data_IF_241657573876
#
_entry.id   IF_241657573876
#
_cell.length_a   1.000
_cell.length_b   1.000
_cell.length_c   1.000
_cell.angle_alpha   90.00
_cell.angle_beta   90.00
_cell.angle_gamma   90.00
#
_symmetry.space_group_name_H-M   'P 1'
#
loop_
_entity.id
_entity.type
_entity.pdbx_description
1 polymer ?
#
# COMPACT_ATOMS: atom_id res chain seq x y z
N UNK A 1 -71.66 31.03 27.90
CA UNK A 1 -70.79 29.75 27.33
C UNK A 1 -69.72 30.22 26.54
N UNK A 2 -68.84 30.93 26.32
CA UNK A 2 -67.83 30.86 25.12
C UNK A 2 -66.98 29.56 24.93
N UNK A 3 -66.94 29.65 23.87
CA UNK A 3 -65.74 27.94 23.53
C UNK A 3 -64.20 28.36 23.65
N UNK A 4 -63.49 27.51 24.44
CA UNK A 4 -62.11 27.82 24.87
C UNK A 4 -61.47 27.07 23.53
N UNK A 5 -60.52 27.46 22.45
CA UNK A 5 -59.88 26.95 21.18
C UNK A 5 -58.62 27.25 22.24
N UNK A 6 -57.68 25.96 22.02
CA UNK A 6 -56.39 25.87 22.43
C UNK A 6 -55.27 26.06 20.98
N UNK A 7 -54.63 26.97 21.61
CA UNK A 7 -53.24 27.57 20.44
C UNK A 7 -52.91 26.37 19.27
N UNK A 8 -52.77 26.86 18.38
CA UNK A 8 -52.40 26.46 17.35
C UNK A 8 -50.78 26.10 17.95
N UNK A 9 -50.20 24.92 17.38
CA UNK A 9 -48.46 24.95 17.69
C UNK A 9 -47.98 24.98 16.52
N UNK A 10 -47.24 25.65 16.44
CA UNK A 10 -46.55 26.07 15.25
C UNK A 10 -45.76 25.12 15.31
N UNK A 11 -46.02 24.41 13.91
CA UNK A 11 -44.97 22.92 13.82
C UNK A 11 -43.82 23.18 13.07
N UNK A 12 -42.71 24.27 13.25
CA UNK A 12 -41.88 24.29 13.24
C UNK A 12 -40.82 23.05 12.26
N UNK A 13 -41.03 22.80 11.61
CA UNK A 13 -40.51 21.63 10.49
C UNK A 13 -39.01 21.73 10.69
N UNK A 14 -38.53 21.81 11.47
CA UNK A 14 -36.96 21.23 11.10
C UNK A 14 -36.19 20.70 9.98
N UNK A 15 -37.09 21.26 8.91
CA UNK A 15 -36.11 20.50 7.54
C UNK A 15 -34.32 20.41 7.47
N UNK A 16 -34.12 19.64 8.57
CA UNK A 16 -32.39 19.03 8.38
C UNK A 16 -32.60 18.43 6.66
N UNK A 17 -31.99 19.70 5.68
CA UNK A 17 -32.17 19.38 4.40
C UNK A 17 -30.73 18.40 4.38
N UNK A 18 -30.99 17.27 3.77
CA UNK A 18 -30.08 16.17 3.81
C UNK A 18 -28.66 16.91 2.92
N UNK A 19 -27.77 16.74 4.02
CA UNK A 19 -26.50 17.48 3.20
C UNK A 19 -26.10 16.31 2.21
N UNK A 20 -25.60 17.52 1.01
CA UNK A 20 -25.68 16.33 -0.19
C UNK A 20 -23.82 15.83 -0.36
N UNK A 21 -23.69 14.98 -0.08
CA UNK A 21 -22.36 14.83 -0.29
C UNK A 21 -21.49 15.01 -1.09
N UNK A 22 -20.88 15.22 -2.01
CA UNK A 22 -20.20 15.43 -2.74
C UNK A 22 -19.09 14.38 -3.20
N UNK A 23 -18.97 13.25 -3.65
CA UNK A 23 -18.44 12.24 -3.88
C UNK A 23 -17.42 12.13 -4.90
N UNK A 24 -16.00 12.57 -4.73
CA UNK A 24 -15.09 12.63 -5.43
C UNK A 24 -14.96 10.94 -6.34
N UNK A 25 -14.69 11.22 -7.34
CA UNK A 25 -14.20 9.77 -7.86
C UNK A 25 -13.11 9.56 -9.26
N UNK A 26 -12.65 10.48 -9.16
CA UNK A 26 -11.39 10.74 -10.37
C UNK A 26 -10.33 11.13 -9.24
N UNK A 27 -9.17 10.34 -9.30
CA UNK A 27 -7.95 10.51 -8.51
C UNK A 27 -6.60 11.03 -9.27
N UNK A 28 -6.10 11.93 -8.78
CA UNK A 28 -4.73 12.17 -9.31
C UNK A 28 -3.40 12.34 -9.06
N UNK A 29 -3.71 11.07 -8.02
CA UNK A 29 -2.26 10.56 -7.47
C UNK A 29 -1.93 9.17 -7.89
N UNK A 30 -2.37 8.20 -8.32
CA UNK A 30 -2.26 6.98 -9.11
C UNK A 30 -3.13 6.50 -10.34
N UNK A 31 -2.72 5.43 -10.68
CA UNK A 31 -3.14 4.73 -12.21
C UNK A 31 -4.48 4.28 -12.05
N UNK A 32 -5.13 3.52 -13.15
CA UNK A 32 -6.26 3.34 -13.25
C UNK A 32 -6.17 1.91 -12.63
N UNK A 33 -5.26 0.80 -12.87
CA UNK A 33 -5.14 -0.27 -12.11
C UNK A 33 -5.23 -0.37 -10.44
N UNK A 34 -4.52 0.74 -10.09
CA UNK A 34 -5.04 0.63 -8.58
C UNK A 34 -6.18 1.66 -8.27
N UNK A 35 -7.12 2.26 -9.10
CA UNK A 35 -8.07 2.63 -9.06
C UNK A 35 -9.38 1.64 -8.96
N UNK A 36 -9.18 0.59 -9.71
CA UNK A 36 -9.92 -0.63 -9.57
C UNK A 36 -9.58 -1.17 -8.65
N UNK A 37 -8.32 -2.04 -8.35
CA UNK A 37 -8.15 -2.29 -6.85
C UNK A 37 -8.83 -2.32 -5.75
N UNK A 38 -8.69 -0.32 -5.66
CA UNK A 38 -9.32 0.44 -4.70
C UNK A 38 -10.73 0.36 -4.94
N UNK A 39 -11.18 0.20 -6.06
CA UNK A 39 -13.26 0.26 -5.82
C UNK A 39 -13.22 -1.17 -5.89
N UNK A 40 -12.78 -2.35 -5.95
CA UNK A 40 -13.23 -3.32 -5.78
C UNK A 40 -12.94 -3.97 -3.94
N UNK A 41 -11.94 -3.68 -3.50
CA UNK A 41 -11.83 -3.30 -2.25
C UNK A 41 -12.81 -2.59 -0.92
N UNK A 42 -12.99 -1.22 -1.15
CA UNK A 42 -13.53 -0.83 -0.26
C UNK A 42 -14.97 0.02 -0.88
N UNK A 43 -14.37 0.21 -2.41
CA UNK A 43 -16.31 1.39 -2.90
C UNK A 43 -16.80 0.88 -3.55
N UNK A 44 -17.07 -0.47 -3.89
CA UNK A 44 -18.24 -1.57 -4.47
C UNK A 44 -19.65 -1.18 -3.27
N UNK A 45 -19.08 -1.43 -2.00
CA UNK A 45 -20.25 -1.01 -1.41
C UNK A 45 -21.04 0.33 -0.86
N UNK A 46 -20.23 1.28 -1.12
CA UNK A 46 -20.33 2.69 -1.38
C UNK A 46 -20.82 3.16 -2.70
N UNK A 47 -21.13 2.12 -3.80
CA UNK A 47 -21.29 2.76 -5.12
C UNK A 47 -20.27 3.64 -5.84
N UNK A 48 -19.27 3.77 -5.44
CA UNK A 48 -18.25 4.76 -5.94
C UNK A 48 -17.57 4.21 -6.66
N UNK A 49 -17.12 4.09 -8.24
CA UNK A 49 -16.17 3.90 -9.15
C UNK A 49 -14.84 5.22 -9.22
N UNK A 50 -13.95 4.40 -8.64
CA UNK A 50 -12.20 5.11 -8.12
C UNK A 50 -12.20 4.95 -10.24
N UNK A 51 -11.78 6.52 -10.52
CA UNK A 51 -10.83 6.75 -12.02
C UNK A 51 -9.51 7.47 -11.45
N UNK A 52 -8.66 7.22 -12.67
CA UNK A 52 -7.54 8.00 -12.44
C UNK A 52 -7.26 8.85 -13.72
N UNK A 53 -6.79 9.84 -13.59
CA UNK A 53 -6.69 11.42 -14.77
C UNK A 53 -5.42 10.78 -15.56
N UNK A 54 -4.75 9.93 -14.98
CA UNK A 54 -3.88 9.51 -15.85
C UNK A 54 -2.75 8.33 -15.87
N UNK A 55 -1.94 7.54 -16.87
CA UNK A 55 -0.89 6.64 -16.53
C UNK A 55 0.20 7.24 -16.08
N UNK A 56 0.01 6.78 -14.94
CA UNK A 56 1.65 6.83 -14.42
C UNK A 56 3.04 5.42 -14.02
N UNK A 57 3.20 5.23 -15.59
CA UNK A 57 4.19 4.15 -15.49
C UNK A 57 5.64 4.89 -14.56
N UNK A 58 6.31 3.47 -14.02
CA UNK A 58 7.89 3.71 -13.70
C UNK A 58 8.54 4.07 -14.68
N UNK A 59 9.41 4.61 -14.84
CA UNK A 59 10.39 5.36 -15.40
C UNK A 59 11.58 4.24 -15.27
N UNK A 60 12.24 3.60 -16.32
CA UNK A 60 13.55 2.23 -16.71
C UNK A 60 14.18 3.08 -16.34
N UNK A 61 14.78 4.48 -16.44
CA UNK A 61 16.16 4.77 -15.79
C UNK A 61 16.51 5.25 -14.11
N UNK A 62 15.28 4.85 -13.77
CA UNK A 62 15.52 5.49 -12.42
C UNK A 62 15.42 4.07 -11.66
N UNK A 63 15.53 3.27 -12.36
CA UNK A 63 15.46 1.91 -11.95
C UNK A 63 16.60 1.13 -11.86
N UNK A 64 17.42 0.07 -11.39
CA UNK A 64 18.69 -0.40 -11.43
C UNK A 64 18.77 -1.90 -10.86
N UNK A 65 17.97 -2.75 -11.60
CA UNK A 65 17.48 -4.28 -11.06
C UNK A 65 18.04 -5.13 -11.34
N UNK A 66 19.39 -5.57 -10.62
CA UNK A 66 20.21 -6.47 -10.70
C UNK A 66 19.95 -8.18 -10.77
N UNK A 67 18.73 -8.37 -10.34
CA UNK A 67 18.14 -9.48 -10.22
C UNK A 67 17.10 -9.67 -11.11
N UNK A 68 16.85 -11.09 -11.53
CA UNK A 68 16.18 -11.42 -12.36
C UNK A 68 14.59 -11.34 -11.01
N UNK A 69 15.03 -11.46 -10.16
CA UNK A 69 13.44 -11.35 -8.99
C UNK A 69 13.10 -9.62 -9.01
N UNK A 70 14.39 -9.35 -8.82
CA UNK A 70 13.89 -7.45 -8.93
C UNK A 70 13.20 -6.71 -10.20
N UNK A 71 13.94 -7.29 -11.51
CA UNK A 71 13.51 -6.98 -12.79
C UNK A 71 12.29 -7.34 -13.00
N UNK A 72 11.84 -8.44 -12.47
CA UNK A 72 10.32 -8.46 -12.39
C UNK A 72 9.37 -7.86 -11.82
N UNK A 73 9.40 -7.34 -10.59
CA UNK A 73 9.07 -6.40 -9.53
C UNK A 73 9.02 -4.83 -10.75
N UNK A 74 10.10 -4.42 -10.90
CA UNK A 74 10.34 -3.01 -11.68
C UNK A 74 9.66 -2.82 -12.94
N UNK A 75 9.91 -3.99 -14.01
CA UNK A 75 9.96 -4.12 -14.96
C UNK A 75 8.54 -4.85 -15.56
N UNK A 76 7.77 -4.83 -14.78
CA UNK A 76 6.10 -4.91 -15.25
C UNK A 76 5.16 -4.04 -15.34
N UNK A 77 4.48 -3.39 -16.29
CA UNK A 77 3.64 -2.55 -16.10
C UNK A 77 2.44 -2.67 -15.12
N UNK A 78 2.69 -3.51 -13.99
CA UNK A 78 1.85 -2.96 -12.70
C UNK A 78 2.16 -1.93 -12.20
N UNK A 79 1.42 -1.51 -11.44
CA UNK A 79 1.09 -0.59 -10.38
C UNK A 79 1.14 -1.28 -9.22
N UNK A 80 0.59 -2.34 -9.05
CA UNK A 80 0.83 -3.10 -7.48
C UNK A 80 1.71 -4.46 -7.87
N UNK A 81 2.37 -4.57 -6.93
CA UNK A 81 3.01 -6.18 -7.04
C UNK A 81 3.17 -6.41 -5.66
N UNK A 82 3.24 -7.89 -5.94
CA UNK A 82 3.14 -8.61 -4.29
C UNK A 82 4.30 -9.48 -4.70
N UNK A 83 5.08 -9.33 -3.76
CA UNK A 83 6.07 -10.37 -3.09
C UNK A 83 5.79 -11.15 -2.09
N UNK A 84 5.64 -12.31 -2.01
CA UNK A 84 4.97 -13.82 -1.26
C UNK A 84 6.48 -14.38 -0.74
N UNK A 85 6.63 -14.76 0.31
CA UNK A 85 7.30 -16.07 0.91
C UNK A 85 7.24 -16.89 2.13
N UNK A 86 7.76 -17.41 2.11
CA UNK A 86 7.32 -19.23 2.70
C UNK A 86 8.08 -19.27 4.11
N UNK A 87 8.35 -18.23 5.53
CA UNK A 87 8.46 -18.48 6.86
C UNK A 87 7.35 -18.11 7.18
N UNK A 88 7.55 -18.73 8.77
CA UNK A 88 5.89 -18.43 9.37
C UNK A 88 6.63 -18.46 10.98
N UNK A 89 7.02 -17.97 11.41
CA UNK A 89 7.88 -17.48 12.69
C UNK A 89 7.82 -16.41 13.07
N UNK A 90 8.35 -15.03 12.54
CA UNK A 90 7.97 -13.51 12.68
C UNK A 90 6.75 -12.94 12.95
N UNK A 91 7.44 -12.59 14.29
CA UNK A 91 5.95 -11.39 14.73
C UNK A 91 6.07 -10.16 14.55
N UNK A 92 6.38 -9.33 15.53
CA UNK A 92 6.70 -7.55 15.13
C UNK A 92 8.32 -7.16 14.72
N UNK A 93 9.03 -8.19 14.17
CA UNK A 93 10.15 -8.06 13.43
C UNK A 93 10.93 -8.83 12.35
N UNK A 94 10.90 -8.18 10.98
CA UNK A 94 10.91 -9.46 9.95
C UNK A 94 12.45 -9.55 9.21
N UNK A 95 12.96 -10.20 9.70
CA UNK A 95 14.51 -9.77 8.82
C UNK A 95 14.40 -10.10 7.64
N UNK A 96 13.55 -10.90 6.89
CA UNK A 96 13.26 -11.61 5.63
C UNK A 96 12.84 -10.12 4.91
N UNK A 97 11.78 -9.83 5.59
CA UNK A 97 11.11 -8.65 4.79
C UNK A 97 11.96 -7.20 4.76
N UNK A 98 12.69 -7.06 5.91
CA UNK A 98 13.87 -6.29 5.79
C UNK A 98 15.02 -6.23 4.50
N UNK A 99 14.95 -7.85 4.63
CA UNK A 99 16.01 -7.78 3.38
C UNK A 99 15.27 -7.65 1.81
N UNK A 100 14.06 -8.27 1.67
CA UNK A 100 13.71 -7.80 0.45
C UNK A 100 13.55 -6.59 0.33
N UNK A 101 13.08 -5.66 1.10
CA UNK A 101 12.44 -3.76 0.94
C UNK A 101 14.34 -3.28 0.73
N UNK A 102 14.99 -3.64 1.69
CA UNK A 102 16.61 -2.91 1.27
C UNK A 102 17.14 -3.33 0.11
N UNK A 103 16.52 -4.91 -0.80
CA UNK A 103 17.56 -4.67 -2.32
C UNK A 103 16.09 -4.41 -3.03
N UNK A 104 14.85 -4.01 -2.94
CA UNK A 104 13.45 -2.95 -3.71
C UNK A 104 14.41 -1.75 -3.73
N UNK A 105 14.68 -1.28 -2.23
CA UNK A 105 14.89 0.54 -2.45
C UNK A 105 16.69 0.74 -2.97
N UNK A 106 17.22 -0.21 -2.97
CA UNK A 106 18.50 -0.42 -3.29
C UNK A 106 18.76 -0.47 -4.90
N UNK A 107 18.09 -0.77 -5.72
CA UNK A 107 17.02 -1.11 -7.02
C UNK A 107 16.76 0.18 -7.30
N UNK A 108 16.16 1.32 -6.38
CA UNK A 108 15.25 2.68 -6.94
C UNK A 108 16.72 3.82 -6.55
N UNK A 109 16.84 4.26 -8.29
CA UNK A 109 17.66 5.41 -7.51
C UNK A 109 17.26 6.59 -6.95
N UNK A 110 17.67 6.75 -5.59
CA UNK A 110 17.03 8.05 -4.98
C UNK A 110 18.05 9.13 -5.40
N UNK A 111 17.41 11.08 -5.12
CA UNK A 111 18.54 11.78 -5.19
C UNK A 111 18.88 11.88 -3.55
N UNK A 112 19.89 12.28 -3.06
CA UNK A 112 21.16 12.16 -2.23
C UNK A 112 20.53 13.76 -1.71
N UNK A 113 20.00 14.60 -2.01
CA UNK A 113 20.05 15.98 -1.73
C UNK A 113 19.12 16.13 -0.80
N UNK A 114 18.41 15.27 -0.03
CA UNK A 114 17.91 15.86 1.07
C UNK A 114 17.78 14.94 2.47
N UNK A 115 19.21 15.52 3.53
CA UNK A 115 19.27 15.86 4.55
C UNK A 115 17.96 16.19 4.93
N UNK A 116 17.23 15.37 5.66
CA UNK A 116 16.23 15.37 6.93
C UNK A 116 16.17 15.54 8.08
N UNK A 117 15.97 17.11 8.19
CA UNK A 117 15.81 17.80 9.18
C UNK A 117 15.00 16.97 10.55
N UNK A 118 15.52 16.67 11.15
CA UNK A 118 14.68 16.24 12.41
C UNK A 118 13.58 17.12 13.03
N UNK A 119 12.37 16.62 12.55
CA UNK A 119 11.16 17.03 13.26
C UNK A 119 10.69 17.39 14.56
N UNK A 120 10.94 18.74 14.96
CA UNK A 120 10.81 19.46 16.14
C UNK A 120 10.06 20.89 15.76
N UNK A 121 9.62 20.65 15.60
CA UNK A 121 8.39 22.16 15.73
C UNK A 121 9.15 24.01 15.42
N UNK A 122 8.57 24.18 14.33
CA UNK A 122 7.88 25.32 14.05
C UNK A 122 7.46 25.84 12.57
N UNK A 123 6.12 26.24 12.42
CA UNK A 123 6.06 26.38 11.04
C UNK A 123 6.73 27.71 10.56
N UNK A 124 7.01 27.50 9.26
CA UNK A 124 7.67 27.87 8.33
C UNK A 124 7.74 27.78 6.82
N UNK A 125 6.52 28.01 6.16
CA UNK A 125 6.65 28.49 4.69
C UNK A 125 7.85 27.62 3.28
N UNK A 126 6.80 26.75 2.72
CA UNK A 126 7.08 26.56 1.19
C UNK A 126 5.79 26.07 0.57
N UNK A 127 4.46 26.43 0.60
CA UNK A 127 3.71 25.84 0.02
C UNK A 127 3.87 25.71 -1.79
N UNK A 128 4.21 26.29 -2.54
CA UNK A 128 4.44 27.06 -3.65
C UNK A 128 5.13 26.13 -4.74
N UNK A 129 6.49 25.13 -4.52
CA UNK A 129 7.21 24.40 -4.96
C UNK A 129 7.00 22.97 -5.88
N UNK A 130 5.49 22.34 -4.79
CA UNK A 130 4.94 20.71 -4.86
C UNK A 130 4.09 21.12 -6.19
N UNK A 131 3.78 22.18 -6.86
CA UNK A 131 2.64 22.41 -7.81
C UNK A 131 3.25 21.98 -9.13
N UNK A 132 4.72 22.26 -9.46
CA UNK A 132 5.03 22.31 -10.64
C UNK A 132 5.84 21.28 -10.96
N UNK A 133 6.06 19.57 -10.79
CA UNK A 133 6.95 19.31 -11.23
C UNK A 133 6.21 17.96 -12.33
N UNK A 134 4.89 19.08 -12.86
CA UNK A 134 4.44 18.48 -14.42
C UNK A 134 4.84 19.27 -15.63
N UNK A 135 6.02 19.07 -15.66
CA UNK A 135 7.27 19.46 -17.29
C UNK A 135 7.84 18.19 -17.40
N UNK A 136 7.58 17.44 -18.16
CA UNK A 136 8.76 16.47 -18.74
C UNK A 136 10.09 16.58 -18.69
N UNK A 137 11.21 15.96 -18.15
CA UNK A 137 12.35 15.92 -17.88
C UNK A 137 12.81 16.50 -16.09
N UNK A 138 12.73 15.85 -15.37
CA UNK A 138 14.02 14.69 -14.93
C UNK A 138 13.38 13.44 -14.09
N UNK A 139 13.66 12.31 -14.75
CA UNK A 139 12.87 10.97 -13.91
C UNK A 139 14.49 10.08 -13.58
N UNK A 140 15.77 11.07 -13.25
CA UNK A 140 16.86 10.38 -12.46
C UNK A 140 17.12 9.56 -11.49
N UNK A 141 15.91 10.37 -10.96
CA UNK A 141 15.61 9.82 -9.34
C UNK A 141 13.96 9.56 -8.93
N UNK A 142 13.73 9.01 -8.14
CA UNK A 142 12.19 8.44 -7.37
C UNK A 142 12.59 8.70 -5.83
N UNK A 143 11.54 8.63 -5.18
CA UNK A 143 11.56 8.70 -3.82
C UNK A 143 10.90 7.20 -3.28
N UNK A 144 11.65 7.00 -1.99
CA UNK A 144 10.82 5.27 -1.87
C UNK A 144 10.73 5.14 -0.22
N UNK A 145 9.35 4.89 -0.30
CA UNK A 145 8.81 4.95 1.41
C UNK A 145 8.32 3.40 1.54
N UNK A 146 8.57 2.94 2.92
CA UNK A 146 7.82 2.00 3.41
C UNK A 146 7.11 2.04 4.86
N UNK A 147 5.71 1.07 4.60
CA UNK A 147 4.60 1.36 5.47
C UNK A 147 5.31 -0.04 6.40
N UNK A 148 5.17 0.09 7.42
CA UNK A 148 4.75 -1.33 8.40
C UNK A 148 3.62 -1.07 9.62
N UNK A 149 3.36 -2.05 9.98
CA UNK A 149 2.38 -2.22 10.99
C UNK A 149 2.68 -2.00 12.49
N UNK A 150 4.35 -2.44 12.53
CA UNK A 150 5.12 -2.43 13.77
C UNK A 150 6.00 -1.43 13.79
N UNK A 151 5.57 -0.78 15.07
CA UNK A 151 7.04 0.35 15.58
C UNK A 151 8.55 -0.11 15.32
N UNK A 152 8.42 -1.75 15.76
CA UNK A 152 9.33 -2.46 16.11
C UNK A 152 10.38 -2.50 14.65
N UNK A 153 9.10 -2.93 13.60
CA UNK A 153 9.92 -2.93 12.42
C UNK A 153 10.14 -2.25 11.91
N UNK A 154 9.31 -0.60 12.10
CA UNK A 154 9.67 0.60 11.52
C UNK A 154 11.08 0.61 11.94
N UNK A 155 11.78 0.68 13.11
CA UNK A 155 13.03 0.93 13.52
C UNK A 155 14.32 -0.27 13.30
N UNK A 156 14.04 -1.47 12.65
CA UNK A 156 14.57 -2.54 11.88
C UNK A 156 14.57 -1.58 10.59
N UNK A 157 13.75 -1.51 9.77
CA UNK A 157 14.18 -0.86 8.97
C UNK A 157 14.56 0.71 8.42
N UNK A 158 14.38 1.30 9.53
CA UNK A 158 15.35 2.56 9.83
C UNK A 158 16.53 2.35 9.62
N UNK A 159 16.81 1.39 10.90
CA UNK A 159 18.38 0.56 10.49
C UNK A 159 19.12 0.55 9.73
N UNK A 160 18.30 -0.84 8.86
CA UNK A 160 18.54 -1.43 7.68
C UNK A 160 18.82 -0.51 6.25
N UNK A 161 18.22 0.65 6.08
CA UNK A 161 17.39 0.98 5.07
C UNK A 161 18.81 2.55 4.88
N UNK A 162 18.99 2.84 3.58
CA UNK A 162 19.41 4.26 3.48
C UNK A 162 18.78 5.65 4.04
N UNK A 163 19.05 6.14 4.90
CA UNK A 163 18.18 7.79 5.13
C UNK A 163 17.42 8.43 4.30
N UNK A 164 17.71 8.02 2.90
CA UNK A 164 16.79 8.85 1.75
C UNK A 164 15.34 7.98 1.87
N UNK A 165 15.36 6.73 2.55
CA UNK A 165 14.26 6.00 2.92
C UNK A 165 13.39 5.93 3.45
N UNK A 166 12.15 6.52 3.66
CA UNK A 166 11.46 6.65 5.44
C UNK A 166 10.55 5.27 5.66
N UNK A 167 11.00 4.74 6.58
CA UNK A 167 9.74 3.79 7.08
C UNK A 167 8.87 4.49 7.76
N UNK A 168 7.42 4.22 8.08
CA UNK A 168 6.46 5.02 8.77
C UNK A 168 5.30 3.51 9.27
N UNK A 169 4.88 3.88 10.10
CA UNK A 169 3.29 3.14 10.42
C UNK A 169 1.94 3.95 9.55
N UNK A 170 1.40 3.33 9.10
CA UNK A 170 0.18 3.48 8.51
C UNK A 170 -0.27 5.57 8.29
N UNK A 171 -0.19 5.13 9.89
CA UNK A 171 -1.01 6.17 10.89
C UNK A 171 -0.21 7.46 10.79
N UNK A 172 1.66 7.15 10.47
CA UNK A 172 2.25 8.43 10.55
C UNK A 172 2.01 8.64 8.77
N UNK A 173 1.88 7.94 7.77
CA UNK A 173 1.47 7.88 6.68
C UNK A 173 0.33 9.06 6.04
N UNK A 174 -0.25 9.61 7.27
CA UNK A 174 -1.52 10.39 6.47
C UNK A 174 -1.18 11.72 6.21
N UNK A 175 -1.17 11.65 5.14
CA UNK A 175 -0.75 12.39 4.00
C UNK A 175 0.56 12.66 3.14
N UNK A 176 1.54 11.95 3.44
CA UNK A 176 2.43 11.91 2.38
C UNK A 176 1.87 10.81 1.49
N UNK A 177 2.83 10.83 0.47
CA UNK A 177 2.86 10.22 -0.76
C UNK A 177 4.47 9.79 -1.46
N UNK A 178 4.57 9.03 -1.81
CA UNK A 178 5.75 8.49 -2.58
C UNK A 178 5.51 7.42 -3.65
N UNK A 179 6.83 7.89 -4.68
CA UNK A 179 6.64 7.25 -6.00
C UNK A 179 6.53 5.80 -5.84
N UNK A 180 7.41 5.18 -5.14
CA UNK A 180 7.47 4.23 -4.81
C UNK A 180 7.19 3.87 -3.11
N UNK A 181 6.10 2.96 -2.88
CA UNK A 181 5.81 2.45 -1.54
C UNK A 181 6.06 1.03 -1.70
N UNK A 182 6.93 0.68 -0.57
CA UNK A 182 6.68 -0.78 0.20
C UNK A 182 6.25 -1.23 1.11
N UNK A 183 4.78 -2.00 1.47
CA UNK A 183 4.38 -2.68 2.24
C UNK A 183 4.80 -4.01 3.01
N UNK A 184 4.85 -3.62 4.35
CA UNK A 184 5.82 -4.73 5.18
C UNK A 184 4.67 -5.32 6.19
N UNK A 185 4.15 -6.17 5.81
CA UNK A 185 3.52 -6.78 6.62
C UNK A 185 3.96 -7.29 7.94
N UNK A 186 5.28 -7.65 7.87
CA UNK A 186 6.03 -8.11 9.42
C UNK A 186 5.58 -9.85 9.90
N UNK A 187 4.35 -9.28 9.76
CA UNK A 187 3.80 -10.52 10.98
C UNK A 187 3.82 -12.13 9.83
N UNK A 188 4.42 -13.11 10.26
CA UNK A 188 4.59 -14.29 9.58
C UNK A 188 4.27 -15.44 10.46
N UNK A 189 4.12 -15.92 11.89
CA UNK A 189 3.55 -16.41 12.51
C UNK A 189 2.47 -16.26 12.78
N UNK A 190 1.49 -17.40 12.43
CA UNK A 190 -0.02 -17.93 12.10
C UNK A 190 -0.91 -17.57 13.33
N UNK A 191 -0.26 -18.03 14.27
CA UNK A 191 -0.61 -17.98 16.11
C UNK A 191 -0.84 -16.39 16.08
N UNK A 192 0.14 -15.49 15.90
CA UNK A 192 0.30 -14.65 16.43
C UNK A 192 -0.49 -13.62 15.60
N UNK A 193 -0.32 -13.84 14.05
CA UNK A 193 -1.07 -13.04 13.51
C UNK A 193 -2.58 -12.99 13.27
N UNK A 194 -3.73 -14.50 14.26
CA UNK A 194 -4.61 -14.32 14.24
C UNK A 194 -4.86 -13.88 15.61
N UNK A 195 -3.96 -13.79 16.72
CA UNK A 195 -4.26 -12.86 17.88
C UNK A 195 -3.72 -11.37 17.64
N UNK A 196 -3.60 -11.05 16.59
CA UNK A 196 -3.92 -9.08 16.42
C UNK A 196 -4.21 -9.17 15.34
N UNK A 197 -5.31 -9.97 14.48
CA UNK A 197 -5.99 -9.72 13.35
C UNK A 197 -6.74 -8.54 13.36
N UNK A 198 -7.53 -7.77 14.64
CA UNK A 198 -8.07 -6.19 14.16
C UNK A 198 -6.97 -5.37 14.07
N UNK A 199 -5.87 -5.32 14.40
CA UNK A 199 -4.88 -4.31 13.85
C UNK A 199 -3.58 -5.15 12.43
N UNK A 200 -3.92 -5.93 12.26
CA UNK A 200 -3.22 -6.75 10.79
C UNK A 200 -3.88 -7.11 9.50
N UNK A 201 -5.15 -7.16 10.03
CA UNK A 201 -6.27 -7.60 8.92
C UNK A 201 -7.27 -6.44 8.73
N UNK A 202 -7.11 -5.05 9.32
CA UNK A 202 -8.13 -3.87 9.06
C UNK A 202 -7.64 -3.44 7.66
N UNK A 203 -8.38 -3.77 7.05
CA UNK A 203 -8.67 -3.87 5.34
C UNK A 203 -8.54 -1.82 4.97
N UNK A 204 -9.13 -1.22 5.80
CA UNK A 204 -9.09 0.39 5.34
C UNK A 204 -7.14 0.78 5.93
N UNK A 205 -6.61 0.18 6.45
CA UNK A 205 -5.10 0.85 7.15
C UNK A 205 -4.66 -0.02 6.19
N UNK A 206 -4.49 -1.24 4.97
CA UNK A 206 -4.10 -1.90 4.34
C UNK A 206 -4.41 -1.08 2.99
N UNK A 207 -5.56 -0.40 2.63
CA UNK A 207 -5.66 0.32 1.84
C UNK A 207 -5.55 1.52 1.63
N UNK A 208 -5.54 2.16 2.58
CA UNK A 208 -4.59 3.50 2.97
C UNK A 208 -3.58 3.30 2.71
N UNK A 209 -1.94 2.23 3.07
CA UNK A 209 -0.96 2.22 2.59
C UNK A 209 -0.73 1.76 1.22
N UNK A 210 -1.39 0.78 0.96
CA UNK A 210 -1.32 0.34 -0.37
C UNK A 210 -1.96 1.84 -1.70
N UNK A 211 -2.42 2.83 -1.06
CA UNK A 211 -2.78 4.03 -2.27
C UNK A 211 -2.14 5.19 -1.98
N UNK A 212 -0.57 4.85 -1.74
CA UNK A 212 0.28 6.40 -1.10
C UNK A 212 1.57 6.41 -2.22
N UNK A 213 1.37 4.95 -2.72
CA UNK A 213 2.47 5.34 -4.47
C UNK A 213 1.64 6.43 -5.20
N UNK A 214 2.63 6.64 -6.11
CA UNK A 214 2.40 7.71 -6.85
C UNK A 214 2.39 6.58 -8.51
N UNK A 215 3.12 5.58 -8.18
CA UNK A 215 4.02 4.89 -9.31
C UNK A 215 3.56 3.50 -9.28
N UNK A 216 4.34 3.18 -8.37
CA UNK A 216 4.23 1.55 -7.90
C UNK A 216 4.13 0.84 -6.42
N UNK A 217 3.55 0.33 -6.02
CA UNK A 217 3.12 0.02 -4.67
C UNK A 217 4.01 -1.53 -4.79
N UNK A 218 4.72 -2.03 -3.51
CA UNK A 218 5.54 -2.92 -3.79
C UNK A 218 5.02 -4.12 -2.21
N UNK A 219 4.23 -5.04 -2.43
CA UNK A 219 3.54 -5.48 -0.97
C UNK A 219 4.20 -7.02 -0.82
N UNK A 220 4.74 -6.86 0.52
CA UNK A 220 5.80 -8.26 1.36
C UNK A 220 5.15 -9.08 2.02
N UNK A 221 4.82 -9.81 1.88
CA UNK A 221 4.00 -10.35 2.79
C UNK A 221 4.25 -12.06 2.90
N UNK A 222 4.06 -12.83 4.11
CA UNK A 222 3.97 -14.11 4.26
C UNK A 222 2.94 -14.81 3.57
N UNK A 223 3.24 -16.11 3.02
CA UNK A 223 1.84 -16.73 2.94
C UNK A 223 1.59 -17.38 3.99
N UNK A 224 1.98 -17.21 4.75
CA UNK A 224 0.91 -18.00 6.08
C UNK A 224 -0.28 -16.74 6.78
N UNK A 225 -0.05 -15.43 5.91
CA UNK A 225 -1.67 -14.21 6.16
C UNK A 225 -2.40 -15.21 5.47
N UNK A 226 -2.48 -15.64 4.37
CA UNK A 226 -3.49 -16.14 3.54
C UNK A 226 -4.40 -17.04 4.30
N UNK A 227 -4.12 -17.62 5.62
CA UNK A 227 -4.15 -18.75 6.12
C UNK A 227 -5.04 -18.18 7.39
N UNK A 228 -5.29 -17.01 7.43
CA UNK A 228 -5.68 -15.84 9.05
C UNK A 228 -7.01 -14.99 8.35
N UNK A 229 -8.09 -16.42 9.11
CA UNK A 229 -9.72 -15.31 8.88
C UNK A 229 -9.50 -15.04 10.09
N UNK A 230 -10.32 -13.56 10.08
CA UNK A 230 -10.90 -12.36 10.62
C UNK A 230 -12.09 -13.48 11.86
N UNK A 231 -11.64 -13.48 13.21
CA UNK A 231 -12.69 -14.04 13.68
C UNK A 231 -14.09 -13.29 14.06
N UNK A 232 -14.30 -12.32 13.88
CA UNK A 232 -14.99 -11.37 14.04
C UNK A 232 -16.04 -10.98 12.56
N UNK A 233 -15.82 -11.33 11.73
CA UNK A 233 -16.65 -11.50 10.47
C UNK A 233 -18.18 -11.60 10.57
N UNK A 234 -18.92 -10.62 10.30
CA UNK A 234 -20.12 -11.09 10.30
C UNK A 234 -20.57 -11.04 8.79
N UNK A 235 -19.25 -10.79 8.06
CA UNK A 235 -19.78 -11.00 6.75
C UNK A 235 -18.73 -12.71 6.63
N UNK A 236 -18.86 -13.84 7.34
CA UNK A 236 -18.32 -15.24 6.89
C UNK A 236 -18.35 -15.11 5.63
N UNK A 237 -18.57 -14.81 4.36
CA UNK A 237 -18.27 -14.91 2.86
C UNK A 237 -17.20 -14.12 2.56
N UNK A 238 -16.75 -13.42 3.27
CA UNK A 238 -15.23 -13.23 2.91
C UNK A 238 -14.47 -12.79 3.97
N UNK A 239 -13.42 -13.97 2.75
CA UNK A 239 -11.60 -14.86 3.52
C UNK A 239 -11.41 -13.80 3.72
N UNK A 240 -9.64 -14.07 4.13
CA UNK A 240 -8.87 -13.40 5.00
C UNK A 240 -8.54 -12.06 4.17
N UNK A 241 -8.05 -10.95 4.77
CA UNK A 241 -8.08 -10.01 3.98
C UNK A 241 -6.45 -9.55 2.93
N UNK A 242 -5.53 -10.60 3.60
CA UNK A 242 -4.71 -10.37 2.27
C UNK A 242 -5.18 -11.51 1.39
N UNK A 243 -5.86 -12.86 1.44
CA UNK A 243 -6.19 -13.37 0.28
C UNK A 243 -7.32 -13.04 -0.62
N UNK A 244 -7.95 -12.23 -0.46
CA UNK A 244 -8.56 -11.51 -0.92
C UNK A 244 -8.03 -10.27 -2.04
N UNK A 245 -7.12 -9.48 -1.32
CA UNK A 245 -5.85 -8.27 -1.70
C UNK A 245 -5.42 -9.25 -2.86
N UNK A 246 -4.84 -10.64 -2.28
CA UNK A 246 -3.83 -11.11 -3.43
C UNK A 246 -5.09 -11.68 -4.93
N UNK A 247 -6.14 -12.32 -3.94
CA UNK A 247 -6.87 -12.61 -5.29
C UNK A 247 -7.70 -11.58 -6.46
N UNK A 248 -7.65 -10.59 -6.06
CA UNK A 248 -8.00 -9.47 -6.47
C UNK A 248 -7.21 -8.68 -7.53
N UNK A 249 -5.70 -9.01 -6.82
CA UNK A 249 -4.76 -8.00 -7.58
C UNK A 249 -4.21 -8.96 -8.41
N UNK A 250 -4.36 -10.57 -8.13
CA UNK A 250 -3.08 -11.76 -9.19
C UNK A 250 -4.37 -12.60 -9.74
N UNK A 251 -5.09 -12.91 -9.05
CA UNK A 251 -6.72 -14.12 -9.34
C UNK A 251 -6.17 -15.14 -8.81
N UNK A 252 -7.31 -16.14 -9.02
CA UNK A 252 -7.26 -17.03 -7.59
C UNK A 252 -6.40 -18.28 -8.56
N UNK A 253 -5.80 -18.11 -9.30
CA UNK A 253 -4.92 -19.61 -9.79
C UNK A 253 -4.05 -18.82 -10.27
N UNK A 254 -3.04 -17.52 -9.98
CA UNK A 254 -1.90 -16.41 -10.13
C UNK A 254 -0.82 -17.73 -10.04
N UNK A 255 -0.02 -18.28 -11.46
CA UNK A 255 1.43 -18.43 -11.18
C UNK A 255 2.13 -17.17 -11.41
N UNK A 256 3.63 -17.13 -10.51
CA UNK A 256 4.01 -15.90 -10.35
C UNK A 256 4.81 -15.87 -11.41
N UNK A 257 5.21 -14.40 -11.90
CA UNK A 257 6.19 -13.99 -13.19
C UNK A 257 7.60 -14.72 -12.52
N UNK A 258 7.92 -14.52 -10.87
CA UNK A 258 9.17 -15.36 -10.87
C UNK A 258 8.84 -16.36 -9.58
N UNK A 259 9.64 -17.01 -9.55
CA UNK A 259 10.07 -17.74 -8.26
C UNK A 259 11.36 -18.35 -7.74
N UNK A 260 11.89 -18.04 -6.94
CA UNK A 260 13.24 -18.69 -6.79
C UNK A 260 13.69 -18.73 -4.73
N UNK A 261 14.58 -18.61 -4.21
CA UNK A 261 15.06 -18.23 -2.79
C UNK A 261 15.26 -16.83 -3.03
N UNK A 262 15.12 -16.53 -1.35
CA UNK A 262 15.57 -14.72 -1.11
C UNK A 262 17.07 -14.98 -1.28
N UNK A 263 18.21 -15.53 -1.21
CA UNK A 263 19.17 -15.25 -1.59
C UNK A 263 19.48 -15.47 -3.10
N UNK A 264 18.76 -15.79 -4.40
CA UNK A 264 18.25 -15.59 -5.47
C UNK A 264 18.35 -14.19 -5.91
N UNK A 265 16.94 -14.00 -5.19
CA UNK A 265 16.10 -12.48 -5.25
C UNK A 265 17.20 -11.57 -4.68
N UNK A 266 18.26 -11.25 -4.24
CA UNK A 266 19.13 -10.57 -3.72
C UNK A 266 20.49 -10.71 -4.46
N UNK A 267 20.77 -11.72 -5.05
CA UNK A 267 22.23 -12.26 -5.60
C UNK A 267 22.85 -12.28 -4.77
N UNK A 268 22.54 -12.29 -2.84
CA UNK A 268 23.46 -13.21 -2.10
C UNK A 268 23.30 -14.13 -1.40
N UNK A 269 24.08 -15.27 -1.62
CA UNK A 269 23.62 -16.60 -1.41
C UNK A 269 24.26 -17.00 -0.39
N UNK A 270 24.71 -15.92 0.87
CA UNK A 270 25.01 -16.36 2.14
C UNK A 270 24.32 -15.38 3.08
N UNK A 271 23.09 -14.65 2.65
CA UNK A 271 22.51 -13.75 3.50
C UNK A 271 21.49 -14.63 4.37
N UNK A 272 21.09 -14.29 6.12
CA UNK A 272 20.11 -14.86 6.90
C UNK A 272 19.18 -15.47 6.05
N UNK A 273 18.85 -16.48 6.14
CA UNK A 273 17.36 -17.33 5.61
C UNK A 273 17.25 -16.93 3.80
N UNK A 274 18.87 -16.95 3.11
CA UNK A 274 18.73 -17.06 1.95
C UNK A 274 18.06 -18.25 0.92
N UNK A 275 17.98 -18.73 1.30
CA UNK A 275 16.62 -20.24 1.00
C UNK A 275 15.61 -20.57 1.31
N UNK A 276 15.31 -19.64 1.62
CA UNK A 276 13.72 -19.16 2.05
C UNK A 276 13.08 -18.74 0.56
N UNK A 277 11.73 -19.43 0.47
CA UNK A 277 11.25 -19.69 -0.80
C UNK A 277 10.91 -18.30 -1.05
N UNK A 278 10.80 -17.48 -2.20
CA UNK A 278 9.76 -15.91 -2.87
C UNK A 278 9.55 -16.05 -3.85
N UNK A 279 8.60 -15.66 -4.30
CA UNK A 279 7.63 -15.58 -5.70
C UNK A 279 7.39 -14.07 -5.56
N UNK A 280 6.99 -13.93 -6.75
CA UNK A 280 6.79 -12.18 -7.29
C UNK A 280 5.42 -12.35 -7.90
N UNK A 281 4.54 -11.72 -7.88
CA UNK A 281 3.20 -11.54 -9.03
C UNK A 281 2.71 -10.59 -8.90
N UNK A 282 3.30 -9.88 -10.24
CA UNK A 282 2.84 -8.27 -10.54
C UNK A 282 1.03 -8.53 -10.69
N UNK A 283 0.35 -7.65 -10.31
CA UNK A 283 -1.06 -7.46 -10.75
C UNK A 283 -1.42 -7.62 -11.78
N UNK A 284 -2.37 -8.70 -12.13
CA UNK A 284 -3.08 -8.50 -13.68
C UNK A 284 -4.62 -8.26 -13.75
N UNK A 285 -5.01 -7.20 -12.49
CA UNK A 285 -5.73 -6.45 -13.01
C UNK A 285 -5.36 -5.25 -14.16
N UNK A 286 -6.40 -5.80 -15.13
CA UNK A 286 -6.27 -5.17 -16.68
C UNK A 286 -6.80 -4.14 -16.52
N UNK A 287 -5.91 -3.18 -17.41
CA UNK A 287 -5.81 -1.48 -17.60
C UNK A 287 -7.15 -1.60 -18.49
N UNK A 288 -7.28 -2.20 -19.51
CA UNK A 288 -8.61 -2.72 -20.48
C UNK A 288 -9.88 -3.49 -19.80
N UNK A 289 -10.75 -2.36 -19.42
CA UNK A 289 -12.20 -2.00 -19.59
C UNK A 289 -11.95 -0.69 -19.99
N UNK A 290 -12.27 0.01 -20.50
CA UNK A 290 -12.84 1.34 -21.53
C UNK A 290 -13.43 1.01 -22.85
N UNK A 291 -14.71 0.52 -23.13
CA UNK A 291 -15.64 0.28 -23.95
C UNK A 291 -17.03 0.70 -23.52
#
# INVERSE_FOLDING_TARGET
>A
MPTDQPPEELDGADETLPMTVERLAESYRFDSEMARLLTQLEYQADGITLTAAENRPLPDRAIDATSPGLATVFESDASVVLITYDERSHRMVNPIETTLIGALAGAVRTDSSEETVPDGGTVGSNKKEQANRATTEDFDSLDFGVVTPHNAQRGALETALPATVTANTVEKYQGGERDVIAVSATVSDPEFARREEQFLLDPRRLLVAISRARLQTIIVCSTALFEVAPIDSDRLDDGPVWAQLFTQAVGRQAEPAWRGSLGEFIQQPAVAHATVPVAVYPSTISNHDTQ
#
